data_IF_291377368454
#
_entry.id   IF_291377368454
#
_cell.length_a   1.000
_cell.length_b   1.000
_cell.length_c   1.000
_cell.angle_alpha   90.00
_cell.angle_beta   90.00
_cell.angle_gamma   90.00
#
_symmetry.space_group_name_H-M   'P 1'
#
loop_
_entity.id
_entity.type
_entity.pdbx_description
1 polymer ?
#
# COMPACT_ATOMS: atom_id res chain seq x y z
N UNK A 1 35.48 -13.65 33.35
CA UNK A 1 34.16 -14.61 32.93
C UNK A 1 33.23 -13.46 32.28
N UNK A 2 32.75 -14.46 30.97
CA UNK A 2 32.57 -14.37 29.67
C UNK A 2 31.14 -14.60 29.72
N UNK A 3 29.77 -14.25 29.87
CA UNK A 3 28.39 -14.57 29.85
C UNK A 3 28.46 -14.72 28.43
N UNK A 4 28.18 -16.27 28.23
CA UNK A 4 27.64 -16.86 26.83
C UNK A 4 26.44 -16.07 26.71
N UNK A 5 26.16 -15.47 25.41
CA UNK A 5 24.47 -15.07 25.05
C UNK A 5 23.53 -16.18 25.31
N UNK A 6 22.54 -15.74 25.51
CA UNK A 6 21.51 -16.69 26.10
C UNK A 6 20.78 -16.67 24.23
N UNK A 7 20.93 -18.11 24.07
CA UNK A 7 20.96 -18.42 22.21
C UNK A 7 18.97 -18.59 22.38
N UNK A 8 18.69 -17.42 21.66
CA UNK A 8 17.09 -17.53 21.86
C UNK A 8 16.55 -18.31 20.80
N UNK A 9 15.50 -19.38 21.37
CA UNK A 9 14.95 -20.56 20.81
C UNK A 9 14.68 -20.28 19.56
N UNK A 10 15.02 -21.53 18.21
CA UNK A 10 14.64 -21.36 17.38
C UNK A 10 13.31 -20.98 16.74
N UNK A 11 12.06 -21.06 17.37
CA UNK A 11 10.80 -20.78 17.33
C UNK A 11 10.34 -19.19 17.82
N UNK A 12 11.72 -18.35 18.81
CA UNK A 12 11.18 -17.36 19.12
C UNK A 12 12.30 -16.55 17.57
N UNK A 13 12.98 -17.20 17.16
CA UNK A 13 13.88 -16.72 15.83
C UNK A 13 13.05 -16.02 14.83
N UNK A 14 12.17 -17.86 14.65
CA UNK A 14 11.10 -18.07 13.66
C UNK A 14 9.72 -16.61 13.58
N UNK A 15 9.55 -16.50 14.86
CA UNK A 15 8.38 -15.67 14.57
C UNK A 15 9.27 -13.89 14.86
N UNK A 16 10.00 -13.80 14.99
CA UNK A 16 10.63 -12.43 14.75
C UNK A 16 10.88 -11.96 13.04
N UNK A 17 11.11 -13.04 12.34
CA UNK A 17 11.04 -13.29 10.72
C UNK A 17 10.09 -12.91 10.96
N UNK A 18 8.55 -13.25 11.12
CA UNK A 18 7.43 -13.79 10.49
C UNK A 18 6.65 -12.27 10.91
N UNK A 19 7.14 -11.77 12.30
CA UNK A 19 6.94 -10.85 12.56
C UNK A 19 7.36 -9.04 11.99
N UNK A 20 8.63 -9.47 11.61
CA UNK A 20 9.11 -8.16 11.30
C UNK A 20 8.82 -7.81 9.28
N UNK A 21 8.87 -9.29 8.84
CA UNK A 21 8.76 -9.43 7.22
C UNK A 21 7.09 -9.07 6.65
N UNK A 22 6.10 -10.01 7.62
CA UNK A 22 4.53 -10.16 7.46
C UNK A 22 3.47 -9.72 9.15
N UNK A 23 4.17 -9.30 9.48
CA UNK A 23 3.68 -8.48 10.34
C UNK A 23 2.66 -9.19 11.76
N UNK A 24 2.44 -10.66 11.49
CA UNK A 24 1.95 -11.69 12.09
C UNK A 24 2.10 -13.02 10.61
N UNK A 25 1.73 -14.22 11.49
CA UNK A 25 1.18 -15.12 11.24
C UNK A 25 0.40 -15.02 10.52
N UNK A 26 -1.21 -14.13 10.95
CA UNK A 26 -2.15 -14.23 9.87
C UNK A 26 -2.04 -13.12 8.63
N UNK A 27 -1.05 -11.94 8.66
CA UNK A 27 -0.65 -11.25 7.80
C UNK A 27 0.15 -12.38 6.75
N UNK A 28 1.22 -13.40 7.44
CA UNK A 28 1.82 -14.04 5.90
C UNK A 28 0.81 -15.00 5.42
N UNK A 29 0.09 -15.69 6.52
CA UNK A 29 -1.27 -16.91 5.47
C UNK A 29 -2.17 -15.48 4.50
N UNK A 30 -2.47 -15.05 4.62
CA UNK A 30 -2.76 -13.63 3.90
C UNK A 30 -2.22 -13.35 2.68
N UNK A 31 -1.25 -12.66 3.14
CA UNK A 31 0.15 -12.64 1.89
C UNK A 31 0.16 -13.77 0.73
N UNK A 32 0.13 -15.55 1.42
CA UNK A 32 0.65 -16.28 0.49
C UNK A 32 -0.79 -16.87 -0.08
N UNK A 33 -2.14 -16.71 0.63
CA UNK A 33 -3.63 -16.82 -0.57
C UNK A 33 -3.55 -15.52 -1.72
N UNK A 34 -3.12 -14.61 -1.07
CA UNK A 34 -3.16 -13.31 -1.94
C UNK A 34 -2.19 -13.31 -3.34
N UNK A 35 -0.87 -14.16 -2.86
CA UNK A 35 0.13 -14.32 -4.12
C UNK A 35 -0.60 -15.58 -5.35
N UNK A 36 -0.86 -16.69 -4.53
CA UNK A 36 -1.95 -17.71 -5.24
C UNK A 36 -3.35 -17.23 -5.63
N UNK A 37 -3.96 -16.66 -5.41
CA UNK A 37 -5.22 -16.02 -6.25
C UNK A 37 -4.17 -15.34 -7.50
N UNK A 38 -3.00 -14.52 -7.75
CA UNK A 38 -2.30 -13.54 -8.31
C UNK A 38 -2.08 -14.65 -9.08
N UNK A 39 -1.08 -15.96 -9.45
CA UNK A 39 -0.58 -16.65 -9.76
C UNK A 39 -1.80 -17.11 -10.53
N UNK A 40 -3.23 -17.55 -10.22
CA UNK A 40 -4.09 -18.04 -10.92
C UNK A 40 -4.81 -17.40 -11.42
N UNK A 41 -4.60 -15.90 -11.99
CA UNK A 41 -4.68 -15.11 -13.08
C UNK A 41 -5.85 -14.87 -12.05
N UNK A 42 -6.50 -14.88 -10.96
CA UNK A 42 -7.82 -14.30 -10.42
C UNK A 42 -7.65 -12.71 -9.86
N UNK A 43 -7.08 -12.09 -9.54
CA UNK A 43 -6.44 -10.54 -10.12
C UNK A 43 -6.14 -9.92 -11.17
N UNK A 44 -6.09 -10.40 -12.36
CA UNK A 44 -6.16 -9.54 -13.90
C UNK A 44 -6.87 -8.83 -13.83
N UNK A 45 -8.10 -8.35 -13.55
CA UNK A 45 -8.62 -7.00 -14.03
C UNK A 45 -8.09 -6.00 -12.90
N UNK A 46 -7.05 -6.55 -11.61
CA UNK A 46 -6.62 -5.63 -10.57
C UNK A 46 -5.00 -5.23 -10.97
N UNK A 47 -4.61 -6.35 -11.71
CA UNK A 47 -3.23 -6.07 -11.83
C UNK A 47 -2.98 -5.26 -13.16
N UNK A 48 -4.08 -4.85 -14.41
CA UNK A 48 -3.71 -4.67 -15.71
C UNK A 48 -5.36 -3.26 -15.25
N UNK A 49 -4.77 -2.27 -14.53
CA UNK A 49 -5.40 -1.09 -15.04
C UNK A 49 -5.62 -0.47 -16.49
N UNK A 50 -7.17 -0.48 -16.75
CA UNK A 50 -7.58 -0.13 -18.32
C UNK A 50 -7.00 1.16 -18.54
N UNK A 51 -6.70 1.08 -20.25
CA UNK A 51 -5.93 2.00 -21.06
C UNK A 51 -7.05 3.41 -20.78
N UNK A 52 -7.17 3.93 -19.90
CA UNK A 52 -7.41 5.60 -19.56
C UNK A 52 -6.50 5.99 -18.73
N UNK A 53 -6.93 7.41 -19.59
CA UNK A 53 -5.59 8.34 -19.11
C UNK A 53 -5.84 9.05 -17.43
N UNK A 54 -4.67 8.08 -16.85
CA UNK A 54 -4.50 8.54 -15.25
C UNK A 54 -4.03 9.95 -14.72
N UNK A 55 -4.82 10.71 -14.39
CA UNK A 55 -4.43 11.82 -14.14
C UNK A 55 -4.52 11.90 -12.38
N UNK A 56 -4.87 11.17 -11.61
CA UNK A 56 -4.91 11.27 -10.14
C UNK A 56 -4.63 9.34 -9.79
N UNK A 57 -3.93 9.53 -8.72
CA UNK A 57 -3.56 8.30 -7.85
C UNK A 57 -3.92 8.70 -6.88
N UNK A 58 -5.14 7.82 -6.40
CA UNK A 58 -6.17 7.64 -5.22
C UNK A 58 -5.50 6.51 -4.25
N UNK A 59 -5.00 6.56 -3.53
CA UNK A 59 -4.47 5.36 -2.53
C UNK A 59 -5.90 4.82 -1.48
N UNK A 60 -5.78 3.44 -1.24
CA UNK A 60 -7.35 3.24 -0.61
C UNK A 60 -6.44 2.36 0.60
N UNK A 61 -6.54 2.26 1.85
CA UNK A 61 -6.72 1.74 2.80
C UNK A 61 -7.89 1.63 3.91
N UNK A 62 -8.18 0.66 5.01
CA UNK A 62 -8.96 0.84 5.91
C UNK A 62 -9.38 2.20 6.58
N UNK A 63 -8.06 3.02 7.24
CA UNK A 63 -8.53 4.01 8.02
C UNK A 63 -7.77 4.92 7.46
N UNK A 64 -7.22 5.41 6.42
CA UNK A 64 -6.48 6.47 5.83
C UNK A 64 -5.71 7.54 6.91
N UNK A 65 -5.27 6.46 7.92
CA UNK A 65 -4.25 6.97 8.99
C UNK A 65 -2.80 6.23 8.69
N UNK A 66 -2.52 5.43 8.17
CA UNK A 66 -1.18 4.14 7.89
C UNK A 66 -0.57 4.34 6.39
N UNK A 67 -1.36 3.61 5.59
CA UNK A 67 -0.45 3.09 4.73
C UNK A 67 -0.69 3.75 3.28
N UNK A 68 -2.10 4.38 3.43
CA UNK A 68 -2.37 5.31 1.84
C UNK A 68 -2.16 6.51 2.78
N UNK A 69 -2.17 7.07 3.52
CA UNK A 69 -1.76 8.09 3.72
C UNK A 69 -0.04 8.01 3.61
N UNK A 70 0.70 7.31 3.64
CA UNK A 70 2.02 7.24 3.46
C UNK A 70 2.21 7.31 1.38
N UNK A 71 1.44 6.29 1.33
CA UNK A 71 1.79 5.99 -0.49
C UNK A 71 1.11 7.58 -1.14
N UNK A 72 0.36 8.00 -0.38
CA UNK A 72 -0.14 9.60 -1.03
C UNK A 72 1.35 10.67 -1.30
N UNK A 73 2.08 10.71 0.33
CA UNK A 73 3.00 11.72 0.51
C UNK A 73 4.24 10.78 -0.48
N UNK A 74 4.58 9.68 -0.70
CA UNK A 74 6.02 9.33 -1.66
C UNK A 74 5.24 9.94 -3.10
N UNK A 75 3.97 9.46 -3.63
CA UNK A 75 3.53 9.85 -4.81
C UNK A 75 3.70 11.57 -5.44
N UNK A 76 3.49 12.00 -4.35
CA UNK A 76 3.43 13.73 -4.52
C UNK A 76 4.76 13.63 -4.28
N UNK A 77 5.81 13.57 -3.59
CA UNK A 77 7.13 13.75 -3.50
C UNK A 77 7.65 13.09 -4.61
N UNK A 78 7.08 12.30 -5.58
CA UNK A 78 7.74 12.00 -7.06
C UNK A 78 6.44 12.81 -8.00
N UNK A 79 5.98 13.91 -7.89
CA UNK A 79 5.44 15.06 -8.25
C UNK A 79 4.05 14.34 -9.12
N UNK A 80 3.52 13.52 -9.14
CA UNK A 80 2.55 12.39 -9.31
C UNK A 80 1.10 13.50 -8.46
N UNK A 81 0.09 13.89 -9.11
CA UNK A 81 -1.09 14.23 -8.45
C UNK A 81 -1.89 12.97 -7.95
N UNK A 82 -1.85 13.55 -6.35
CA UNK A 82 -2.20 11.98 -5.63
C UNK A 82 -3.17 12.50 -4.32
N UNK A 83 -4.18 11.31 -4.28
CA UNK A 83 -4.74 11.75 -2.66
C UNK A 83 -5.56 10.47 -1.98
N UNK A 84 -5.29 10.24 -1.08
CA UNK A 84 -5.62 8.71 -0.01
C UNK A 84 -6.96 8.90 0.41
N UNK A 85 -7.99 7.94 0.43
CA UNK A 85 -9.17 7.66 1.33
C UNK A 85 -9.19 6.38 2.17
N UNK A 86 -9.93 6.42 3.14
CA UNK A 86 -9.89 5.42 4.11
C UNK A 86 -11.57 4.59 3.58
N UNK A 87 -11.63 3.26 4.09
CA UNK A 87 -13.06 2.56 3.52
C UNK A 87 -13.90 2.79 5.09
N UNK A 88 -13.16 3.06 5.76
CA UNK A 88 -13.88 3.38 7.24
C UNK A 88 -13.14 4.35 8.18
N UNK A 89 -13.12 5.28 8.05
CA UNK A 89 -12.48 6.18 8.93
C UNK A 89 -13.59 8.14 9.36
N UNK A 90 -12.50 8.25 10.28
CA UNK A 90 -13.85 9.51 10.26
C UNK A 90 -12.90 10.84 9.52
N UNK A 91 -13.15 11.70 8.52
CA UNK A 91 -12.62 12.40 7.67
C UNK A 91 -12.21 13.67 8.33
N UNK A 92 -10.71 14.04 8.62
CA UNK A 92 -10.50 14.93 9.42
C UNK A 92 -9.41 14.19 10.51
N UNK A 93 -9.31 13.49 10.40
CA UNK A 93 -8.52 12.29 11.56
C UNK A 93 -7.39 12.26 11.17
N UNK A 94 -6.31 12.43 12.15
CA UNK A 94 -4.79 12.84 12.00
C UNK A 94 -3.95 11.46 11.56
N UNK A 95 -2.76 11.56 11.02
CA UNK A 95 -1.98 10.27 10.75
C UNK A 95 -1.59 9.44 12.24
N UNK A 96 -1.71 8.35 12.42
CA UNK A 96 -1.56 7.15 13.66
C UNK A 96 0.23 7.96 13.80
N UNK A 97 0.11 8.05 15.08
CA UNK A 97 1.85 8.38 15.52
C UNK A 97 2.97 7.63 15.19
N UNK A 98 2.50 6.38 15.03
CA UNK A 98 3.86 5.47 14.60
C UNK A 98 3.99 5.88 12.80
N UNK A 99 3.02 6.14 12.26
CA UNK A 99 3.18 6.51 11.00
C UNK A 99 3.76 7.78 10.45
N UNK A 100 3.53 8.96 11.50
CA UNK A 100 4.28 10.22 12.06
C UNK A 100 6.02 9.75 12.18
N UNK A 101 5.68 9.47 13.14
CA UNK A 101 7.19 8.89 13.52
C UNK A 101 8.32 8.14 12.29
N UNK A 102 7.33 7.75 11.67
CA UNK A 102 8.35 6.55 10.94
C UNK A 102 8.68 7.07 9.29
N UNK A 103 7.62 7.98 8.95
CA UNK A 103 7.50 8.72 7.84
C UNK A 103 9.04 9.39 7.51
N UNK A 104 9.59 10.10 8.13
CA UNK A 104 11.32 11.08 8.67
C UNK A 104 12.03 10.54 7.77
N UNK A 105 11.82 8.80 7.69
CA UNK A 105 13.07 7.96 7.52
C UNK A 105 12.89 7.67 5.96
N UNK A 106 12.11 8.13 5.47
CA UNK A 106 11.77 8.27 4.20
C UNK A 106 12.04 9.72 3.31
N UNK A 107 12.27 10.75 4.44
CA UNK A 107 12.09 12.22 3.83
C UNK A 107 10.81 12.35 3.71
N UNK A 108 9.75 11.95 4.56
CA UNK A 108 8.33 12.25 4.44
C UNK A 108 7.84 12.95 5.44
N UNK A 109 7.10 13.79 5.42
CA UNK A 109 6.18 14.32 6.97
C UNK A 109 4.16 13.67 6.65
N UNK A 110 3.96 13.44 7.78
CA UNK A 110 2.71 13.09 8.04
C UNK A 110 1.72 13.72 8.64
N UNK A 111 2.34 14.97 9.53
CA UNK A 111 2.00 15.74 10.80
C UNK A 111 0.53 16.16 10.42
N UNK A 112 0.69 16.68 8.92
CA UNK A 112 -0.88 17.51 8.25
C UNK A 112 -1.42 16.55 7.85
N UNK A 113 -1.39 15.42 7.82
CA UNK A 113 -2.41 14.51 6.86
C UNK A 113 -3.54 14.33 8.26
N UNK A 114 -5.02 14.72 6.88
CA UNK A 114 -6.16 14.86 7.44
C UNK A 114 -6.80 13.40 6.84
N UNK A 115 -7.52 12.47 7.39
CA UNK A 115 -7.82 11.19 7.02
C UNK A 115 -9.35 11.81 5.86
N UNK A 116 -10.19 10.82 4.94
CA UNK A 116 -10.88 11.14 4.24
C UNK A 116 -11.70 10.10 4.10
N UNK A 117 -12.74 10.29 4.96
CA UNK A 117 -13.77 8.97 4.58
C UNK A 117 -14.06 8.51 2.92
N UNK A 118 -14.18 7.25 2.25
CA UNK A 118 -14.49 6.77 1.18
C UNK A 118 -16.00 7.60 0.58
N UNK A 119 -17.44 8.08 1.74
CA UNK A 119 -17.96 8.38 1.30
C UNK A 119 -18.14 10.17 1.57
N UNK A 120 -17.22 10.54 1.81
CA UNK A 120 -17.02 12.09 1.38
C UNK A 120 -15.79 12.08 0.32
N UNK A 121 -15.74 11.11 -0.08
CA UNK A 121 -14.67 11.15 -1.86
C UNK A 121 -15.36 11.27 -2.59
N UNK A 122 -15.62 12.41 -3.49
CA UNK A 122 -15.67 12.03 -4.87
C UNK A 122 -14.85 11.86 -6.29
N UNK A 123 -15.43 10.55 -6.75
CA UNK A 123 -14.61 9.74 -7.93
C UNK A 123 -14.94 10.27 -9.05
N UNK A 124 -13.69 10.38 -9.93
CA UNK A 124 -13.48 11.01 -11.02
C UNK A 124 -13.08 9.93 -12.16
N UNK A 125 -13.60 9.94 -13.61
CA UNK A 125 -13.55 8.85 -14.54
C UNK A 125 -11.72 8.52 -14.90
N UNK A 126 -11.19 9.49 -14.50
CA UNK A 126 -9.23 9.61 -14.59
C UNK A 126 -8.30 9.26 -13.29
N UNK A 127 -9.78 8.38 -12.13
CA UNK A 127 -9.21 8.27 -11.20
C UNK A 127 -8.46 6.98 -11.32
N UNK A 128 -7.21 6.65 -10.56
CA UNK A 128 -6.65 5.35 -10.56
C UNK A 128 -6.71 4.76 -8.99
N UNK A 129 -7.49 3.99 -8.48
CA UNK A 129 -7.77 3.85 -6.91
C UNK A 129 -6.74 2.53 -6.46
N UNK A 130 -5.96 2.66 -6.35
CA UNK A 130 -4.54 1.87 -5.37
C UNK A 130 -4.64 1.08 -4.27
N UNK A 131 -5.70 -0.09 -3.98
CA UNK A 131 -6.17 -0.76 -3.03
C UNK A 131 -4.40 -1.81 -2.39
N UNK A 132 -4.67 -1.24 -1.09
CA UNK A 132 -3.55 -2.14 -0.20
C UNK A 132 -3.74 -3.54 0.17
N UNK A 133 -5.23 -3.93 0.05
CA UNK A 133 -5.27 -5.34 -0.02
C UNK A 133 -6.57 -6.03 -0.92
N UNK A 134 -7.22 -7.34 -1.39
CA UNK A 134 -7.85 -7.60 -2.50
C UNK A 134 -9.40 -7.03 -1.95
N UNK A 135 -9.38 -7.26 -0.34
CA UNK A 135 -10.75 -7.12 0.22
C UNK A 135 -11.44 -5.02 -0.13
N UNK A 136 -10.18 -4.28 0.18
CA UNK A 136 -10.37 -2.88 -0.06
C UNK A 136 -10.85 -2.83 -1.88
N UNK A 137 -10.17 -3.43 -2.87
CA UNK A 137 -10.64 -3.52 -3.69
C UNK A 137 -11.80 -4.20 -4.28
N UNK A 138 -12.57 -5.37 -3.05
CA UNK A 138 -13.64 -5.67 -3.79
C UNK A 138 -15.01 -4.66 -3.15
N UNK A 139 -14.44 -4.03 -2.05
CA UNK A 139 -15.21 -3.24 -1.31
C UNK A 139 -15.67 -2.14 -2.33
N UNK A 140 -14.77 -1.41 -2.72
CA UNK A 140 -14.36 -0.27 -3.60
C UNK A 140 -15.41 -0.72 -4.90
N UNK A 141 -15.62 -1.86 -5.40
CA UNK A 141 -16.37 -2.38 -6.51
C UNK A 141 -18.15 -2.47 -5.89
N UNK A 142 -17.85 -2.83 -4.86
CA UNK A 142 -19.50 -2.88 -3.66
C UNK A 142 -20.26 -1.19 -3.66
N UNK A 143 -19.20 -0.34 -3.47
CA UNK A 143 -19.22 0.97 -3.71
C UNK A 143 -19.77 1.72 -5.11
N UNK A 144 -19.97 0.45 -6.12
CA UNK A 144 -20.08 1.29 -7.28
C UNK A 144 -18.66 1.54 -8.17
N UNK A 145 -17.45 1.70 -7.55
CA UNK A 145 -15.94 2.17 -8.51
C UNK A 145 -15.96 1.06 -9.73
N UNK A 146 -15.84 1.28 -10.77
CA UNK A 146 -16.02 1.00 -11.78
C UNK A 146 -14.32 -0.25 -11.57
N UNK A 147 -14.55 -1.47 -11.59
CA UNK A 147 -13.10 -2.14 -11.78
C UNK A 147 -11.87 -1.90 -12.76
N UNK A 148 -12.07 -1.32 -13.82
CA UNK A 148 -11.12 -0.54 -14.65
C UNK A 148 -10.01 0.24 -14.31
N UNK A 149 -10.99 1.18 -13.03
CA UNK A 149 -10.16 2.26 -12.38
C UNK A 149 -9.78 1.60 -11.11
N UNK A 150 -9.40 -0.04 -10.78
CA UNK A 150 -9.23 0.06 -9.63
C UNK A 150 -7.97 -1.25 -9.58
N UNK A 151 -6.91 -1.00 -8.92
CA UNK A 151 -5.53 -1.55 -8.92
C UNK A 151 -5.18 -2.36 -7.70
N UNK A 152 -4.23 -2.89 -7.48
CA UNK A 152 -3.54 -3.95 -6.28
C UNK A 152 -2.19 -3.14 -6.03
N UNK A 153 -2.21 -2.19 -5.54
CA UNK A 153 -0.90 -1.43 -5.84
C UNK A 153 0.40 -2.38 -4.84
N UNK A 154 0.57 -3.40 -4.60
CA UNK A 154 1.07 -4.61 -3.95
C UNK A 154 1.49 -5.26 -5.19
N UNK A 155 1.05 -4.84 -6.54
CA UNK A 155 1.83 -5.64 -7.90
C UNK A 155 3.39 -4.92 -8.24
N UNK A 156 3.25 -3.60 -7.74
CA UNK A 156 4.53 -3.12 -8.43
C UNK A 156 5.45 -2.99 -7.14
N UNK A 157 4.79 -3.60 -5.76
CA UNK A 157 5.99 -3.78 -4.72
C UNK A 157 7.35 -4.63 -5.04
N UNK A 158 8.79 -4.47 -4.70
CA UNK A 158 9.92 -5.12 -4.76
C UNK A 158 10.47 -5.25 -3.32
N UNK A 159 10.67 -6.36 -3.16
CA UNK A 159 10.05 -7.75 -3.36
C UNK A 159 8.21 -7.40 -4.00
N UNK A 160 7.98 -8.45 -4.89
CA UNK A 160 6.98 -8.35 -5.30
C UNK A 160 5.51 -9.18 -4.39
N UNK A 161 4.61 -8.00 -3.40
CA UNK A 161 3.53 -8.69 -2.47
C UNK A 161 2.30 -7.92 -2.68
N UNK A 162 1.49 -8.79 -3.58
CA UNK A 162 -0.04 -8.51 -3.50
C UNK A 162 -0.94 -7.83 -2.41
N UNK A 163 -0.11 -8.58 -1.22
CA UNK A 163 -1.16 -8.22 -0.36
C UNK A 163 -0.14 -7.47 0.82
N UNK A 164 -0.45 -5.86 1.05
CA UNK A 164 0.55 -4.83 1.28
C UNK A 164 -0.71 -5.02 3.11
N UNK A 165 -0.15 -5.94 4.27
CA UNK A 165 -0.97 -6.44 5.47
C UNK A 165 -0.76 -4.67 6.40
N UNK A 166 -1.73 -4.60 7.27
CA UNK A 166 -1.75 -3.38 8.15
C UNK A 166 -0.82 -3.52 9.26
N UNK A 167 -0.16 -2.79 9.15
CA UNK A 167 1.06 -1.96 10.13
C UNK A 167 0.15 -2.00 11.86
N UNK A 168 -1.02 -1.32 11.58
CA UNK A 168 -1.54 -0.93 12.74
C UNK A 168 -1.40 -1.75 14.35
N UNK A 169 -0.66 -1.10 14.95
CA UNK A 169 -0.74 -2.03 16.19
C UNK A 169 0.18 -3.84 16.12
N UNK A 170 1.21 -3.27 15.17
CA UNK A 170 1.92 -4.24 14.85
C UNK A 170 3.50 -3.56 15.46
N UNK A 171 4.89 -4.55 15.67
CA UNK A 171 5.62 -4.30 16.20
C UNK A 171 6.66 -2.91 14.58
N UNK A 172 7.68 -2.15 15.61
CA UNK A 172 7.68 -1.20 14.67
C UNK A 172 8.84 -1.53 13.03
N UNK A 173 9.30 -2.80 13.82
CA UNK A 173 10.09 -3.43 12.15
C UNK A 173 9.30 -3.59 11.38
N UNK A 174 8.17 -4.35 11.30
CA UNK A 174 7.28 -4.39 10.19
C UNK A 174 6.38 -3.20 10.26
N UNK A 175 6.44 -2.29 10.48
CA UNK A 175 5.83 -1.00 10.53
C UNK A 175 7.03 -0.10 9.37
N UNK A 176 8.20 -0.57 9.27
CA UNK A 176 9.31 0.40 8.55
C UNK A 176 9.20 -0.96 7.41
N UNK A 177 8.95 -2.32 7.41
CA UNK A 177 9.23 -3.08 6.29
C UNK A 177 7.58 -2.57 5.61
N UNK A 178 6.77 -2.54 6.05
CA UNK A 178 5.84 -2.15 5.34
C UNK A 178 5.52 -0.89 4.34
N UNK A 179 6.41 0.43 5.15
CA UNK A 179 6.40 1.69 4.43
C UNK A 179 7.64 1.60 3.14
N UNK A 180 8.39 0.41 3.47
CA UNK A 180 9.50 0.27 2.65
C UNK A 180 8.93 -0.44 1.06
N UNK A 181 8.13 -1.40 1.71
CA UNK A 181 7.03 -1.96 0.62
C UNK A 181 6.16 -0.92 -0.33
N UNK A 182 5.74 -0.62 -0.03
CA UNK A 182 4.43 0.69 -0.28
C UNK A 182 5.47 1.86 -0.61
N UNK A 183 6.70 2.49 -0.29
CA UNK A 183 7.60 2.93 -1.00
C UNK A 183 8.05 2.60 -2.42
N UNK A 184 8.38 1.34 -2.17
CA UNK A 184 9.18 0.46 -3.89
C UNK A 184 7.86 0.25 -4.75
N UNK A 185 6.42 0.18 -4.71
CA UNK A 185 5.26 0.09 -4.97
C UNK A 185 4.61 1.28 -5.54
N UNK A 186 4.94 2.60 -5.20
CA UNK A 186 4.44 3.97 -5.69
C UNK A 186 5.80 4.19 -6.66
N UNK A 187 6.78 3.97 -6.21
CA UNK A 187 7.78 3.78 -7.27
C UNK A 187 7.82 3.37 -8.79
N UNK A 188 7.58 2.05 -8.64
CA UNK A 188 7.17 1.22 -9.84
C UNK A 188 6.23 1.71 -10.13
N UNK A 189 4.98 1.92 -9.76
CA UNK A 189 3.67 2.16 -10.38
C UNK A 189 4.39 3.42 -11.06
N UNK A 190 4.59 4.59 -10.71
CA UNK A 190 4.96 5.72 -11.24
C UNK A 190 5.76 5.77 -12.09
N UNK A 191 7.23 4.85 -12.48
CA UNK A 191 7.49 5.10 -13.51
C UNK A 191 6.62 3.64 -14.65
N UNK A 192 6.19 2.45 -14.19
CA UNK A 192 5.31 2.25 -15.12
C UNK A 192 4.41 3.20 -16.19
N UNK A 193 3.29 4.22 -15.13
CA UNK A 193 2.43 4.99 -16.19
C UNK A 193 3.31 6.52 -16.96
N UNK A 194 4.79 6.31 -16.05
CA UNK A 194 5.35 7.94 -17.18
C UNK A 194 5.96 6.74 -18.59
N UNK A 195 6.27 5.86 -18.29
CA UNK A 195 6.62 5.27 -19.82
C UNK A 195 5.37 4.40 -20.38
N UNK A 196 4.28 4.49 -20.20
CA UNK A 196 3.18 4.41 -20.81
C UNK A 196 2.49 5.42 -21.46
N UNK A 197 2.92 6.61 -21.00
CA UNK A 197 2.88 8.26 -21.34
C UNK A 197 4.00 8.80 -22.80
N UNK A 198 4.91 8.38 -22.31
CA UNK A 198 6.12 8.47 -23.00
C UNK A 198 5.89 7.84 -24.62
N UNK A 199 6.06 9.35 -25.49
CA UNK A 199 5.70 8.66 -27.06
C UNK A 199 7.02 7.93 -27.32
N UNK A 200 6.35 6.68 -28.09
CA UNK A 200 7.57 6.11 -28.66
C UNK A 200 8.29 6.96 -30.06
N UNK A 201 9.36 7.20 -29.85
CA UNK A 201 9.93 8.57 -31.00
C UNK A 201 10.52 7.32 -32.11
N UNK A 202 9.87 7.54 -33.37
CA UNK A 202 10.29 6.70 -34.22
C UNK A 202 11.58 6.13 -34.85
N UNK A 203 12.34 5.50 -34.67
CA UNK A 203 13.97 5.17 -35.29
C UNK A 203 13.80 5.57 -36.25
#
# INVERSE_FOLDING_TARGET
MTQFGIDTPLHARLQRVIDSNHGSVRGMIRSWLAQAEFVMGQLDAHTQPGANEVNRLVFVCLGNINRSAFAEQVARALGATASSVGLSTTTGAPAFHKAIETAPRFGLDLSRHQATDLKDYTFRATDLLLAMEIRHARHLVEAGIPKASIALLGHWASPHRIHLHDPHLLCDAYFLTCFTLIQSAVHGLVDDLRAAHSPCLPS
#
